data_IF_378524514990
#
_entry.id   IF_378524514990
#
_cell.length_a   1.000
_cell.length_b   1.000
_cell.length_c   1.000
_cell.angle_alpha   90.00
_cell.angle_beta   90.00
_cell.angle_gamma   90.00
#
_symmetry.space_group_name_H-M   'P 1'
#
loop_
_entity.id
_entity.type
_entity.pdbx_description
1 polymer ?
#
# COMPACT_ATOMS: atom_id res chain seq x y z
N UNK A 1 -9.29 -0.34 -4.09
CA UNK A 1 -8.86 -1.11 -2.93
C UNK A 1 -8.34 -1.58 -3.76
N UNK A 2 -6.43 -1.82 -3.33
CA UNK A 2 -5.79 -2.89 -3.73
C UNK A 2 -5.05 -3.44 -3.26
N UNK A 3 -4.48 -4.68 -3.56
CA UNK A 3 -3.83 -6.19 -3.38
C UNK A 3 -3.03 -6.41 -3.04
N UNK A 4 -2.05 -6.70 -2.77
CA UNK A 4 -0.88 -7.30 -3.43
C UNK A 4 -1.10 -8.38 -4.01
N UNK A 5 -0.76 -8.99 -5.31
CA UNK A 5 -1.50 -10.10 -6.01
C UNK A 5 0.05 -11.04 -6.07
N UNK A 6 1.38 -10.54 -6.02
CA UNK A 6 2.41 -10.98 -6.15
C UNK A 6 3.62 -10.62 -5.75
N UNK A 7 4.61 -11.13 -4.59
CA UNK A 7 6.00 -10.65 -4.34
C UNK A 7 7.11 -11.82 -4.49
N UNK A 8 8.11 -11.68 -4.28
CA UNK A 8 9.14 -12.94 -4.41
C UNK A 8 8.43 -13.71 -3.75
N UNK A 9 8.62 -14.88 -4.92
CA UNK A 9 8.19 -16.12 -4.36
C UNK A 9 9.07 -16.63 -3.37
N UNK A 10 9.85 -16.75 -3.23
CA UNK A 10 10.59 -16.97 -2.14
C UNK A 10 10.53 -16.13 -0.94
N UNK A 11 10.02 -15.21 -0.91
CA UNK A 11 9.82 -14.67 0.81
C UNK A 11 8.70 -14.04 1.01
N UNK A 12 8.19 -13.30 2.19
CA UNK A 12 6.74 -12.90 2.43
C UNK A 12 7.94 -11.31 2.79
N UNK A 13 7.08 -10.92 2.59
CA UNK A 13 7.02 -9.04 2.43
C UNK A 13 7.23 -8.46 3.37
N UNK A 14 8.10 -7.75 4.05
CA UNK A 14 8.20 -6.92 5.39
C UNK A 14 6.53 -6.76 5.93
N UNK A 15 6.58 -6.66 7.16
CA UNK A 15 5.07 -5.56 7.28
C UNK A 15 5.92 -4.68 8.54
N UNK A 16 5.56 -3.49 8.58
CA UNK A 16 5.64 -2.27 9.66
C UNK A 16 4.12 -2.17 10.24
N UNK A 17 4.67 -1.63 11.46
CA UNK A 17 3.25 -0.97 12.17
C UNK A 17 3.91 0.33 12.22
N UNK A 18 2.98 1.30 11.70
CA UNK A 18 3.02 2.51 11.74
C UNK A 18 2.17 3.20 12.12
N UNK A 19 2.50 4.36 13.49
CA UNK A 19 1.33 5.41 13.42
C UNK A 19 0.17 5.92 12.63
N UNK A 20 -0.64 5.91 12.89
CA UNK A 20 -1.72 6.89 11.90
C UNK A 20 -2.26 8.02 13.17
N UNK A 21 -2.69 9.21 11.94
CA UNK A 21 -3.37 9.79 12.47
C UNK A 21 -4.84 9.56 12.89
N UNK A 22 -6.33 10.20 13.23
CA UNK A 22 -7.45 10.14 13.38
C UNK A 22 -8.21 9.34 11.88
N UNK A 23 -7.30 9.49 10.87
CA UNK A 23 -7.79 8.51 9.38
C UNK A 23 -8.15 7.36 9.55
N UNK A 24 -9.30 7.00 9.59
CA UNK A 24 -9.57 5.44 9.00
C UNK A 24 -9.22 4.84 7.92
N UNK A 25 -8.60 3.88 7.81
CA UNK A 25 -8.13 3.18 6.53
C UNK A 25 -8.30 1.79 6.44
N UNK A 26 -8.65 1.38 5.46
CA UNK A 26 -9.22 0.06 4.93
C UNK A 26 -7.88 -1.41 4.47
N UNK A 27 -8.08 -1.70 4.92
CA UNK A 27 -7.43 -3.47 4.22
C UNK A 27 -7.03 -2.80 2.64
N UNK A 28 -5.76 -2.84 2.16
CA UNK A 28 -5.54 -2.27 0.53
C UNK A 28 -5.78 -0.74 0.17
N UNK A 29 -5.96 -0.19 1.40
CA UNK A 29 -5.66 1.18 0.84
C UNK A 29 -4.24 1.99 0.71
N UNK A 30 -3.99 2.15 -0.10
CA UNK A 30 -2.27 3.25 -0.81
C UNK A 30 -2.20 4.39 0.07
N UNK A 31 -1.09 4.39 0.60
CA UNK A 31 -1.22 5.40 1.57
C UNK A 31 0.44 5.33 0.95
N UNK A 32 1.02 6.74 1.94
CA UNK A 32 2.24 7.48 2.13
C UNK A 32 2.72 7.96 3.99
N UNK A 33 3.59 7.92 4.04
CA UNK A 33 3.98 8.41 5.33
C UNK A 33 4.43 9.77 5.29
N UNK A 34 4.10 10.50 6.04
CA UNK A 34 4.70 11.65 6.44
C UNK A 34 4.60 12.25 8.03
N UNK A 35 5.80 12.34 8.29
CA UNK A 35 6.52 12.89 10.19
C UNK A 35 6.00 11.28 10.99
N UNK A 36 6.53 10.76 10.23
CA UNK A 36 6.21 8.76 10.78
C UNK A 36 5.27 8.41 10.68
N UNK A 37 3.99 8.78 10.32
CA UNK A 37 2.43 8.07 10.12
C UNK A 37 2.18 7.99 8.79
N UNK A 38 1.41 6.96 9.05
CA UNK A 38 0.46 6.91 7.68
C UNK A 38 -0.76 8.04 7.72
N UNK A 39 -0.48 7.87 6.83
CA UNK A 39 -1.52 9.24 6.17
C UNK A 39 -1.92 8.93 4.76
N UNK A 40 -3.66 9.31 4.37
CA UNK A 40 -4.24 8.76 3.39
C UNK A 40 -3.49 9.60 1.80
N UNK A 41 -3.56 8.73 0.95
CA UNK A 41 -3.03 9.43 -0.41
C UNK A 41 -3.41 10.50 -0.81
N UNK A 42 -3.13 11.95 -1.07
CA UNK A 42 -3.50 12.80 -2.09
C UNK A 42 -3.48 12.50 -3.37
N UNK A 43 -4.74 13.13 -4.29
CA UNK A 43 -4.67 13.14 -5.80
C UNK A 43 -3.14 13.41 -6.13
N UNK A 44 -3.01 12.60 -7.22
CA UNK A 44 -1.63 12.71 -7.86
C UNK A 44 -0.29 12.48 -7.18
N UNK A 45 -0.34 11.64 -6.30
CA UNK A 45 0.65 11.19 -5.41
C UNK A 45 0.66 9.46 -5.69
N UNK A 46 2.16 9.36 -5.56
CA UNK A 46 2.39 7.89 -6.20
C UNK A 46 2.46 7.22 -4.57
N UNK A 47 1.72 6.31 -4.20
CA UNK A 47 1.79 5.45 -2.90
C UNK A 47 3.04 4.59 -2.91
N UNK A 48 3.35 5.07 -1.72
CA UNK A 48 4.55 4.27 -1.18
C UNK A 48 4.57 3.05 -0.01
N UNK A 49 3.21 2.94 0.40
CA UNK A 49 2.90 2.03 1.48
C UNK A 49 1.58 1.54 0.77
N UNK A 50 0.90 -0.04 1.25
CA UNK A 50 -0.27 -0.21 1.21
C UNK A 50 -0.51 -0.93 2.52
N UNK A 51 -1.91 -0.77 3.36
CA UNK A 51 -2.21 -1.14 4.29
C UNK A 51 -2.45 -2.88 4.78
N UNK A 52 -2.16 -3.92 5.00
CA UNK A 52 -1.88 -5.51 4.58
C UNK A 52 -3.09 -5.50 6.18
N UNK A 53 -3.47 -5.05 6.90
CA UNK A 53 -4.30 -5.40 8.22
C UNK A 53 -5.15 -4.09 8.71
N UNK A 54 -6.03 -4.35 10.10
CA UNK A 54 -7.05 -3.53 10.77
C UNK A 54 -5.96 -2.90 11.48
N UNK A 55 -6.17 -1.63 11.77
CA UNK A 55 -5.43 -0.98 12.82
C UNK A 55 -5.64 -1.68 14.53
N UNK A 56 -4.14 -1.68 14.94
CA UNK A 56 -3.98 -2.18 16.62
C UNK A 56 -3.55 -1.28 17.23
N UNK A 57 -3.83 -1.07 18.43
CA UNK A 57 -2.62 0.30 19.39
C UNK A 57 -2.38 1.38 18.70
N UNK A 58 -3.45 1.87 17.52
CA UNK A 58 -3.25 3.57 17.22
C UNK A 58 -2.38 3.25 15.80
N UNK A 59 -1.57 2.16 15.52
CA UNK A 59 -0.81 1.52 14.32
C UNK A 59 -1.85 1.30 13.26
N UNK A 60 -0.99 1.14 11.85
CA UNK A 60 -1.75 0.38 11.11
C UNK A 60 -0.43 -0.88 10.58
N UNK A 61 -0.67 -2.27 10.22
CA UNK A 61 0.19 -2.68 9.52
C UNK A 61 0.39 -2.64 7.96
N UNK A 62 1.36 -2.31 7.70
CA UNK A 62 1.81 -1.72 6.61
C UNK A 62 3.19 -2.14 5.34
N UNK A 63 2.63 -2.65 4.23
CA UNK A 63 3.57 -3.07 3.76
C UNK A 63 4.64 -2.07 2.89
N UNK A 64 5.75 -2.16 2.84
CA UNK A 64 6.27 -0.81 1.56
C UNK A 64 6.53 -1.85 0.31
N UNK A 65 5.45 -0.94 -0.76
CA UNK A 65 5.80 -1.29 -1.98
C UNK A 65 7.03 -0.64 -2.60
N UNK A 66 7.40 -2.46 -3.43
CA UNK A 66 8.52 -2.51 -3.98
C UNK A 66 8.60 -2.58 -5.39
N UNK A 67 9.80 -3.00 -5.89
CA UNK A 67 9.53 -2.92 -7.69
C UNK A 67 9.62 -4.43 -7.95
N UNK A 68 9.59 -5.07 -7.25
CA UNK A 68 9.28 -6.67 -7.84
C UNK A 68 8.06 -7.12 -7.10
N UNK A 69 6.91 -6.01 -6.73
CA UNK A 69 5.70 -6.34 -6.06
C UNK A 69 4.79 -6.12 -7.30
N UNK A 70 3.71 -6.78 -7.12
CA UNK A 70 2.64 -6.57 -8.22
C UNK A 70 1.56 -6.51 -7.39
N UNK A 71 0.78 -5.53 -7.60
CA UNK A 71 -0.59 -4.82 -6.78
C UNK A 71 -1.69 -4.78 -7.97
N UNK A 72 -2.68 -5.16 -7.64
CA UNK A 72 -4.11 -5.70 -8.38
C UNK A 72 -5.28 -4.54 -8.01
N UNK A 73 -5.87 -4.01 -8.48
CA UNK A 73 -6.23 -2.54 -8.33
C UNK A 73 -7.37 -2.32 -9.53
N UNK A 74 -9.02 -2.18 -9.32
CA UNK A 74 -9.62 -1.89 -9.84
C UNK A 74 -9.44 -0.55 -10.55
N UNK A 75 -8.68 -0.06 -9.91
CA UNK A 75 -8.89 2.01 -10.67
C UNK A 75 -6.98 2.08 -10.93
N UNK A 76 -6.94 2.66 -12.02
CA UNK A 76 -5.38 3.15 -11.92
C UNK A 76 -4.70 3.22 -10.76
N UNK A 77 -3.40 3.56 -10.53
CA UNK A 77 -2.58 3.44 -9.61
C UNK A 77 -1.55 4.56 -10.42
N UNK A 78 -1.76 6.01 -9.59
CA UNK A 78 -1.00 7.27 -9.88
C UNK A 78 0.68 6.62 -10.14
N UNK A 79 1.30 6.50 -11.07
CA UNK A 79 3.04 6.88 -11.11
C UNK A 79 3.35 5.28 -10.87
N UNK A 80 2.30 4.59 -11.74
CA UNK A 80 2.58 2.98 -11.38
C UNK A 80 2.31 2.27 -13.17
N UNK A 81 2.99 1.27 -13.29
CA UNK A 81 3.07 0.88 -14.75
C UNK A 81 1.79 0.01 -14.95
N UNK A 82 0.61 -0.07 -15.51
CA UNK A 82 -0.15 -1.19 -15.79
C UNK A 82 0.62 -1.74 -17.07
N UNK A 83 -0.07 -3.14 -16.14
CA UNK A 83 0.31 -4.55 -16.38
C UNK A 83 -0.55 -5.49 -17.05
N UNK A 84 -1.82 -4.67 -17.68
CA UNK A 84 -3.22 -5.40 -18.02
C UNK A 84 -4.00 -5.73 -16.61
N UNK A 85 -4.96 -6.33 -16.94
CA UNK A 85 -5.80 -7.36 -15.42
C UNK A 85 -5.99 -6.34 -14.76
N UNK A 86 -6.23 -5.16 -14.87
CA UNK A 86 -6.08 -4.30 -13.34
C UNK A 86 -4.72 -4.98 -12.60
N UNK A 87 -3.43 -5.62 -13.11
CA UNK A 87 -2.36 -5.36 -12.32
C UNK A 87 -1.17 -3.98 -12.57
N UNK A 88 -0.65 -3.77 -11.54
CA UNK A 88 0.05 -2.25 -11.87
C UNK A 88 1.38 -2.66 -10.84
N UNK A 89 2.76 -2.33 -11.39
CA UNK A 89 4.28 -2.45 -10.70
C UNK A 89 4.60 -1.34 -10.87
N UNK A 90 5.56 -0.34 -9.98
CA UNK A 90 5.79 0.46 -9.31
C UNK A 90 6.96 1.17 -10.49
#
# INVERSE_FOLDING_TARGET
MAKIQSYDSLRTYPIEYILSDATTLDIGDLVTISSGKVIALADNTKPTYIVVGAKANGKYPVAAITDDMILEDTSAIYGFSALGNNLYRK
#
